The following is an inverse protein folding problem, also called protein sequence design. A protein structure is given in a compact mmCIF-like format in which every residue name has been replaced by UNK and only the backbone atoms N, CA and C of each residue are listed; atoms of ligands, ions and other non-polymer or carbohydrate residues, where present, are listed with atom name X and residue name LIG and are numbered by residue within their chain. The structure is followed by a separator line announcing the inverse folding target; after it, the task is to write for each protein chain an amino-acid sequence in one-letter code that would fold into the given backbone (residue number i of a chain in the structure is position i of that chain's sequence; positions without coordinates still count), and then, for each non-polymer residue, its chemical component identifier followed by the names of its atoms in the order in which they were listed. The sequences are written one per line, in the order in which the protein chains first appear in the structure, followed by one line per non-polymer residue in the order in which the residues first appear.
data_IF_050186750080
#
_entry.id   IF_050186750080
#
_cell.length_a   1.000
_cell.length_b   1.000
_cell.length_c   1.000
_cell.angle_alpha   90.00
_cell.angle_beta   90.00
_cell.angle_gamma   90.00
#
_symmetry.space_group_name_H-M   'P 1'
#
loop_
_entity.id
_entity.type
_entity.pdbx_description
1 polymer ?
#
# COMPACT_ATOMS: atom_id res chain seq x y z
N UNK A 1 -14.65 -17.28 16.93
CA UNK A 1 -14.22 -16.83 18.08
C UNK A 1 -14.92 -15.15 18.11
N UNK A 2 -15.77 -15.10 18.79
CA UNK A 2 -16.65 -13.74 18.99
C UNK A 2 -15.69 -12.78 19.64
N UNK A 3 -15.34 -11.78 19.54
CA UNK A 3 -14.47 -10.84 20.06
C UNK A 3 -15.23 -10.12 20.76
N UNK A 4 -15.14 -9.82 22.08
CA UNK A 4 -16.24 -8.74 22.91
C UNK A 4 -16.41 -7.38 21.89
N UNK A 5 -17.37 -7.60 21.37
CA UNK A 5 -17.51 -6.19 20.57
C UNK A 5 -17.68 -4.94 21.64
N UNK A 6 -17.27 -3.82 21.04
CA UNK A 6 -17.03 -2.32 21.78
C UNK A 6 -18.18 -2.04 21.52
N UNK A 7 -18.47 -0.90 22.12
CA UNK A 7 -19.25 0.26 21.71
C UNK A 7 -19.02 0.96 20.64
N UNK A 8 -17.73 1.13 20.12
CA UNK A 8 -17.36 2.08 18.61
C UNK A 8 -17.77 1.29 17.87
N UNK A 9 -17.54 -0.05 17.87
CA UNK A 9 -18.03 -1.17 17.19
C UNK A 9 -19.65 -1.19 16.53
N UNK A 10 -20.42 -1.21 17.75
CA UNK A 10 -21.47 -0.82 17.35
C UNK A 10 -21.75 0.34 16.67
N UNK A 11 -21.29 1.15 17.05
CA UNK A 11 -22.00 2.64 16.06
C UNK A 11 -20.86 2.45 14.80
N UNK A 12 -20.14 1.99 14.51
CA UNK A 12 -19.21 1.83 13.42
C UNK A 12 -20.45 1.16 12.54
N UNK A 13 -20.93 0.11 13.05
CA UNK A 13 -21.73 -1.00 12.25
C UNK A 13 -23.09 -0.15 11.72
N UNK A 14 -23.71 0.61 12.53
CA UNK A 14 -24.99 1.59 12.24
C UNK A 14 -24.42 2.22 11.43
N UNK A 15 -23.19 3.36 11.55
CA UNK A 15 -22.83 3.76 10.53
C UNK A 15 -22.76 3.07 8.80
N UNK A 16 -22.42 1.87 9.28
CA UNK A 16 -22.26 1.20 7.88
C UNK A 16 -23.29 0.63 7.09
N UNK A 17 -24.55 0.86 7.79
CA UNK A 17 -25.71 1.00 7.09
C UNK A 17 -26.35 1.56 6.84
N UNK A 18 -25.87 3.00 6.75
CA UNK A 18 -26.58 4.04 6.07
C UNK A 18 -25.42 4.96 4.66
N UNK A 19 -24.03 4.66 5.53
CA UNK A 19 -23.13 4.40 4.12
C UNK A 19 -21.39 3.76 3.83
N UNK A 20 -22.26 2.76 3.39
CA UNK A 20 -21.05 1.94 3.35
C UNK A 20 -19.92 1.76 3.55
N UNK A 21 -18.69 1.20 4.19
CA UNK A 21 -17.22 1.88 3.41
C UNK A 21 -16.76 0.38 2.34
N UNK A 22 -16.14 0.92 1.67
CA UNK A 22 -16.00 0.20 0.18
C UNK A 22 -14.36 -0.01 0.22
N UNK A 23 -14.21 -0.93 -0.24
CA UNK A 23 -12.83 -1.67 -0.78
C UNK A 23 -12.16 -0.34 -1.48
N UNK A 24 -10.89 -0.08 -1.59
CA UNK A 24 -10.39 1.29 -2.69
C UNK A 24 -10.38 0.03 -3.62
N UNK A 25 -10.08 -1.05 -3.78
CA UNK A 25 -9.28 -1.44 -4.91
C UNK A 25 -10.62 -2.91 -5.87
N UNK A 26 -11.73 -3.13 -5.03
CA UNK A 26 -12.98 -3.79 -6.05
C UNK A 26 -14.19 -3.00 -5.31
N UNK A 27 -14.24 -2.52 -4.94
CA UNK A 27 -15.78 -1.70 -4.24
C UNK A 27 -16.47 -2.58 -3.37
N UNK A 28 -15.88 -3.62 -3.33
CA UNK A 28 -16.75 -4.48 -2.05
C UNK A 28 -17.14 -3.94 -0.60
N UNK A 29 -18.42 -3.83 0.35
CA UNK A 29 -18.14 -3.47 1.02
C UNK A 29 -17.46 -4.27 2.17
N UNK A 30 -16.88 -3.54 2.99
CA UNK A 30 -16.13 -3.66 4.04
C UNK A 30 -16.34 -4.38 5.35
N UNK A 31 -15.98 -5.35 5.94
CA UNK A 31 -16.39 -6.21 7.40
C UNK A 31 -16.12 -4.76 8.26
N UNK A 32 -16.56 -5.05 9.78
CA UNK A 32 -16.18 -4.32 10.69
C UNK A 32 -14.58 -3.85 10.78
N UNK A 33 -13.83 -4.85 11.02
CA UNK A 33 -12.39 -5.07 11.35
C UNK A 33 -11.51 -4.88 10.04
N UNK A 34 -12.16 -4.62 8.91
CA UNK A 34 -11.80 -4.55 7.62
C UNK A 34 -11.75 -2.35 7.60
N UNK A 35 -10.74 -1.93 6.57
CA UNK A 35 -10.52 -0.32 6.95
C UNK A 35 -10.45 0.06 5.50
N UNK A 36 -9.58 0.20 4.32
CA UNK A 36 -9.31 0.47 3.37
C UNK A 36 -9.12 -0.79 2.00
N UNK A 37 -8.82 -1.91 2.61
CA UNK A 37 -8.81 -3.15 1.87
C UNK A 37 -9.46 -4.06 2.12
N UNK A 38 -10.64 -5.00 1.65
CA UNK A 38 -10.83 -6.00 2.08
C UNK A 38 -9.90 -7.34 2.02
N UNK A 39 -10.30 -8.47 2.69
CA UNK A 39 -9.34 -9.07 3.19
C UNK A 39 -8.50 -9.95 1.83
N UNK A 40 -9.99 -10.41 0.75
CA UNK A 40 -9.49 -10.66 -0.28
C UNK A 40 -8.92 -9.82 -1.11
N UNK A 41 -8.64 -8.71 -1.63
CA UNK A 41 -7.96 -7.43 -2.17
C UNK A 41 -6.31 -7.36 -1.01
N UNK A 42 -6.81 -7.92 0.02
CA UNK A 42 -5.25 -7.30 0.91
C UNK A 42 -4.46 -8.76 0.84
N UNK A 43 -5.26 -10.36 0.29
CA UNK A 43 -4.69 -11.37 0.34
C UNK A 43 -3.82 -11.69 -1.27
N UNK A 44 -4.51 -10.89 -1.87
CA UNK A 44 -4.37 -10.84 -3.30
C UNK A 44 -3.59 -9.76 -3.06
N UNK A 45 -2.78 -8.86 -2.99
CA UNK A 45 -1.60 -7.65 -2.99
C UNK A 45 -0.42 -8.14 -3.39
N UNK A 46 -0.17 -8.06 -4.65
CA UNK A 46 1.22 -8.23 -5.04
C UNK A 46 2.28 -8.11 -4.46
N UNK A 47 2.74 -8.05 -3.19
CA UNK A 47 3.63 -7.89 -2.84
C UNK A 47 5.08 -8.01 -3.07
N UNK A 48 6.08 -7.38 -2.90
CA UNK A 48 7.52 -7.49 -3.90
C UNK A 48 8.33 -8.32 -2.57
N UNK A 49 8.05 -8.56 -1.09
CA UNK A 49 8.97 -8.57 -0.29
C UNK A 49 10.41 -7.77 0.02
N UNK A 50 10.52 -6.85 -0.81
CA UNK A 50 11.72 -6.19 -1.21
C UNK A 50 12.94 -5.90 0.49
N UNK A 51 11.81 -5.40 1.27
CA UNK A 51 12.50 -4.90 2.80
C UNK A 51 12.87 -6.16 2.96
N UNK A 52 12.46 -7.74 3.03
CA UNK A 52 13.02 -8.70 3.73
C UNK A 52 13.93 -9.39 3.18
N UNK A 53 14.58 -8.66 1.86
CA UNK A 53 15.75 -9.67 1.24
C UNK A 53 16.60 -8.08 1.54
N UNK A 54 18.06 -9.08 2.30
CA UNK A 54 19.06 -8.37 2.67
C UNK A 54 19.48 -7.86 1.24
N UNK A 55 19.70 -8.38 -0.20
CA UNK A 55 20.16 -7.86 -1.29
C UNK A 55 18.95 -7.81 -2.12
N UNK A 56 18.40 -6.19 -2.30
CA UNK A 56 17.19 -6.06 -2.90
C UNK A 56 17.45 -5.46 -4.29
N UNK A 57 16.80 -6.33 -5.69
CA UNK A 57 17.27 -5.78 -6.73
C UNK A 57 16.71 -4.34 -7.34
N UNK A 58 15.36 -3.97 -6.61
CA UNK A 58 14.91 -2.42 -6.64
C UNK A 58 16.20 -1.61 -6.01
N UNK A 59 16.89 -1.84 -5.23
CA UNK A 59 17.87 -1.11 -4.46
C UNK A 59 19.36 -1.10 -5.74
N UNK A 60 19.40 -2.47 -6.01
CA UNK A 60 20.79 -2.57 -7.28
C UNK A 60 20.27 -1.41 -8.20
N UNK A 61 19.52 -1.98 -8.62
CA UNK A 61 18.57 -1.17 -10.29
C UNK A 61 18.41 0.81 -9.55
N UNK A 62 18.07 1.17 -8.43
CA UNK A 62 18.26 2.07 -8.09
C UNK A 62 19.78 3.38 -8.30
N UNK A 63 20.28 2.22 -7.65
CA UNK A 63 22.29 2.28 -7.58
C UNK A 63 22.74 2.46 -8.62
N UNK A 64 22.35 1.22 -9.73
CA UNK A 64 22.72 1.79 -10.50
C UNK A 64 22.52 2.73 -11.68
N UNK A 65 21.60 3.41 -11.34
CA UNK A 65 20.68 4.48 -12.11
C UNK A 65 21.97 5.90 -11.33
N UNK A 66 21.68 5.83 -10.18
CA UNK A 66 22.42 6.79 -9.52
C UNK A 66 24.29 6.36 -10.04
N UNK A 67 24.52 5.75 -9.88
CA UNK A 67 26.16 5.53 -10.30
C UNK A 67 26.22 5.56 -12.10
N UNK A 68 24.98 5.44 -12.97
CA UNK A 68 25.39 6.34 -14.24
C UNK A 68 25.24 8.18 -14.04
N UNK A 69 24.47 8.24 -13.07
CA UNK A 69 24.70 10.08 -13.33
C UNK A 69 25.94 10.46 -12.57
N UNK A 70 26.30 9.94 -11.66
CA UNK A 70 27.92 10.24 -11.36
C UNK A 70 28.60 10.02 -12.52
N UNK A 71 28.56 9.17 -13.29
CA UNK A 71 29.65 8.84 -14.43
C UNK A 71 29.38 10.04 -15.54
N UNK A 72 28.58 10.37 -15.47
CA UNK A 72 27.70 11.54 -16.34
C UNK A 72 28.43 13.33 -16.23
N UNK A 73 29.30 13.12 -14.63
CA UNK A 73 29.38 14.47 -13.88
C UNK A 73 28.40 14.75 -12.86
N UNK A 74 27.70 13.96 -12.62
CA UNK A 74 26.69 13.80 -11.33
C UNK A 74 27.33 14.22 -9.91
N UNK A 75 26.77 14.57 -9.11
CA UNK A 75 27.15 14.53 -7.55
C UNK A 75 27.57 13.10 -6.88
N UNK A 76 28.72 12.82 -6.35
CA UNK A 76 28.83 11.52 -5.34
C UNK A 76 27.41 11.25 -4.36
N UNK A 77 26.91 10.18 -4.44
CA UNK A 77 25.75 9.96 -3.69
C UNK A 77 26.44 8.62 -3.14
N UNK A 78 26.24 8.41 -1.71
CA UNK A 78 26.56 6.91 -1.25
C UNK A 78 25.00 6.24 -1.54
N UNK A 79 25.52 4.81 -1.07
CA UNK A 79 24.61 3.34 -1.67
C UNK A 79 23.12 4.16 -0.90
N UNK A 80 22.00 4.37 -2.03
CA UNK A 80 21.31 4.42 -1.21
C UNK A 80 19.80 2.91 -0.94
N UNK A 81 19.33 2.77 -0.31
CA UNK A 81 18.52 1.64 -0.05
C UNK A 81 16.93 2.43 -0.59
N UNK A 82 16.65 1.29 -1.26
CA UNK A 82 15.19 1.97 -2.42
C UNK A 82 14.16 0.29 -1.49
N UNK A 83 13.15 0.51 -1.67
CA UNK A 83 12.06 -0.89 -1.07
C UNK A 83 11.11 -0.37 -2.07
N UNK A 84 9.74 -1.39 -2.46
CA UNK A 84 8.61 -1.23 -3.14
C UNK A 84 8.02 -2.00 -2.25
N UNK A 85 6.25 -1.95 -1.94
CA UNK A 85 5.54 -2.80 -0.99
C UNK A 85 4.99 -3.65 -1.68
N UNK A 86 4.67 -3.53 -3.02
CA UNK A 86 3.86 -4.51 -4.13
C UNK A 86 4.15 -3.79 -5.66
N UNK A 87 3.99 -5.00 -6.24
CA UNK A 87 4.18 -4.35 -8.11
C UNK A 87 3.04 -3.33 -8.76
N UNK A 88 3.38 -2.57 -8.84
CA UNK A 88 2.41 -1.70 -9.79
C UNK A 88 1.95 -2.10 -10.94
N UNK A 89 1.03 -2.31 -11.43
CA UNK A 89 0.19 -2.41 -12.49
C UNK A 89 -0.91 -1.54 -12.75
N UNK A 90 -0.83 -0.43 -14.00
CA UNK A 90 -1.82 0.28 -13.89
C UNK A 90 -3.04 -0.11 -14.23
N UNK A 91 -3.31 -1.46 -14.96
CA UNK A 91 -4.66 -2.09 -15.28
C UNK A 91 -5.18 -2.25 -13.90
N UNK A 92 -4.86 -2.27 -12.77
CA UNK A 92 -5.52 -3.02 -11.60
C UNK A 92 -6.04 -2.13 -10.62
N UNK A 93 -6.97 -2.48 -10.10
CA UNK A 93 -7.35 -1.90 -8.77
C UNK A 93 -6.50 -1.33 -7.85
N UNK A 94 -5.19 -2.15 -7.62
CA UNK A 94 -4.31 -1.56 -6.89
C UNK A 94 -3.47 -0.44 -7.07
N UNK A 95 -3.56 0.20 -8.21
CA UNK A 95 -2.99 1.64 -8.58
C UNK A 95 -4.00 2.60 -7.89
N UNK A 96 -5.13 2.56 -7.50
CA UNK A 96 -6.20 3.36 -6.49
C UNK A 96 -5.46 3.62 -4.88
N UNK A 97 -4.72 2.55 -4.51
CA UNK A 97 -4.18 3.09 -3.02
C UNK A 97 -3.00 4.17 -3.33
N UNK A 98 -1.97 3.80 -4.52
CA UNK A 98 -0.91 4.70 -4.55
C UNK A 98 -1.51 6.18 -5.25
N UNK A 99 -2.55 6.30 -6.27
CA UNK A 99 -3.60 7.40 -6.80
C UNK A 99 -4.09 8.38 -5.19
N UNK A 100 -4.59 7.54 -4.34
CA UNK A 100 -5.08 8.22 -3.02
C UNK A 100 -4.56 8.79 -2.29
N UNK A 101 -2.90 7.68 -1.57
CA UNK A 101 -1.78 8.83 -0.72
C UNK A 101 -1.38 9.71 -1.76
N UNK A 102 -1.17 10.04 -2.79
CA UNK A 102 -0.62 10.82 -3.79
C UNK A 102 -1.27 12.47 -4.09
N UNK A 103 -2.89 11.99 -4.28
CA UNK A 103 -3.90 13.26 -4.87
C UNK A 103 -4.79 13.52 -4.09
N UNK A 104 -4.93 12.52 -2.58
CA UNK A 104 -5.58 12.39 -1.57
C UNK A 104 -5.20 13.06 -0.56
N UNK A 105 -4.17 13.01 -0.27
CA UNK A 105 -3.08 12.92 1.20
C UNK A 105 -3.96 11.72 2.35
N UNK A 106 -5.07 10.71 1.32
CA UNK A 106 -5.57 9.51 2.40
C UNK A 106 -4.30 8.83 2.44
N UNK A 107 -3.21 9.34 3.76
CA UNK A 107 -2.40 8.47 4.39
C UNK A 107 -2.84 6.88 4.96
N UNK A 108 -4.16 7.02 5.37
CA UNK A 108 -4.93 5.72 6.24
C UNK A 108 -4.69 4.94 4.51
N UNK A 109 -5.21 5.18 4.06
CA UNK A 109 -5.11 3.90 2.42
C UNK A 109 -3.59 3.37 2.85
N UNK A 110 -2.44 4.20 2.88
CA UNK A 110 -1.18 3.57 2.91
C UNK A 110 -0.13 2.63 3.75
N UNK A 111 -1.03 2.63 5.01
CA UNK A 111 -0.73 2.11 5.99
C UNK A 111 -0.78 0.13 5.78
N UNK A 112 -0.79 0.20 4.77
CA UNK A 112 -1.28 -1.27 4.09
C UNK A 112 0.16 -1.88 3.36
#
# INVERSE_FOLDING_TARGET
MIGNVTFNDALTALADLVMPRECIVCGKSLALRERHLCIGCLADLPRTYFSNMPHNQLADRFNSLIQRDIESGGVFEEYSYASSLFFYRSQTGYRLITQRLKYHSDYAAGRY
#
